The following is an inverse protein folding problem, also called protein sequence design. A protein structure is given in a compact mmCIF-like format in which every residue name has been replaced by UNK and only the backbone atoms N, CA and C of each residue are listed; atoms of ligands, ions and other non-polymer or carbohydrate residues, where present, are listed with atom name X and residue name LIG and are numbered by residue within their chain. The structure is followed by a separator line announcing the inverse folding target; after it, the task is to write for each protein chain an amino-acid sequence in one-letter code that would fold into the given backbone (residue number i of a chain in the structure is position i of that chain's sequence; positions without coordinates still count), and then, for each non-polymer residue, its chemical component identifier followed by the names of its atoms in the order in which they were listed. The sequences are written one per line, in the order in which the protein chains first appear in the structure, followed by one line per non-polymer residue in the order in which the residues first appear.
data_IF_679487689093
#
_entry.id   IF_679487689093
#
_cell.length_a   1.000
_cell.length_b   1.000
_cell.length_c   1.000
_cell.angle_alpha   90.00
_cell.angle_beta   90.00
_cell.angle_gamma   90.00
#
_symmetry.space_group_name_H-M   'P 1'
#
loop_
_entity.id
_entity.type
_entity.pdbx_description
1 polymer ?
2 water ?
#
# COMPACT_ATOMS: atom_id res chain seq x y z
N UNK A 1 -7.81 -12.23 14.86
CA UNK A 1 -7.97 -13.39 15.78
C UNK A 1 -7.11 -13.30 17.06
N UNK A 2 -6.33 -14.35 17.36
CA UNK A 2 -5.43 -14.36 18.54
C UNK A 2 -4.19 -15.28 18.39
N UNK A 3 -4.12 -16.35 19.18
CA UNK A 3 -2.92 -17.18 19.24
C UNK A 3 -1.78 -16.42 19.99
N UNK A 4 -2.06 -16.08 21.26
CA UNK A 4 -1.20 -15.26 22.14
C UNK A 4 -0.60 -14.00 21.48
N UNK A 5 -1.43 -13.16 20.88
CA UNK A 5 -0.94 -11.88 20.32
C UNK A 5 -0.97 -10.72 21.32
N UNK A 6 0.21 -10.15 21.55
CA UNK A 6 0.40 -8.94 22.35
C UNK A 6 0.57 -7.79 21.37
N UNK A 7 0.42 -6.57 21.87
CA UNK A 7 0.59 -5.38 21.05
C UNK A 7 2.02 -5.24 20.57
N UNK A 8 2.99 -5.65 21.39
CA UNK A 8 4.40 -5.63 21.00
C UNK A 8 4.60 -6.52 19.77
N UNK A 9 4.14 -7.77 19.89
CA UNK A 9 4.14 -8.78 18.82
C UNK A 9 3.45 -8.33 17.52
N UNK A 10 2.21 -7.86 17.63
CA UNK A 10 1.51 -7.22 16.52
C UNK A 10 2.38 -6.15 15.80
N UNK A 11 2.93 -5.20 16.56
CA UNK A 11 3.76 -4.18 15.93
C UNK A 11 5.06 -4.75 15.37
N UNK A 12 5.67 -5.68 16.09
CA UNK A 12 6.91 -6.32 15.64
C UNK A 12 6.76 -6.77 14.20
N UNK A 13 5.69 -7.50 13.90
CA UNK A 13 5.50 -8.05 12.55
C UNK A 13 4.80 -7.11 11.57
N UNK A 14 4.09 -6.10 12.09
CA UNK A 14 3.48 -5.06 11.24
C UNK A 14 4.55 -4.26 10.52
N UNK A 15 5.62 -3.98 11.24
CA UNK A 15 6.75 -3.24 10.73
C UNK A 15 7.63 -4.11 9.79
N UNK A 16 7.82 -5.38 10.15
CA UNK A 16 8.51 -6.33 9.27
C UNK A 16 7.76 -6.43 7.93
N UNK A 17 6.44 -6.56 7.97
CA UNK A 17 5.67 -6.63 6.72
C UNK A 17 5.66 -5.33 5.92
N UNK A 18 5.46 -4.21 6.61
CA UNK A 18 5.34 -2.94 5.91
C UNK A 18 6.64 -2.55 5.24
N UNK A 19 7.77 -2.88 5.87
CA UNK A 19 9.08 -2.64 5.26
C UNK A 19 9.28 -3.56 4.05
N UNK A 20 8.92 -4.83 4.21
CA UNK A 20 9.02 -5.81 3.14
C UNK A 20 8.17 -5.42 1.93
N UNK A 21 6.86 -5.24 2.14
CA UNK A 21 5.90 -4.83 1.11
C UNK A 21 6.32 -3.58 0.35
N UNK A 22 6.82 -2.56 1.05
CA UNK A 22 7.36 -1.39 0.36
C UNK A 22 8.58 -1.69 -0.54
N UNK A 23 9.59 -2.37 0.01
CA UNK A 23 10.78 -2.73 -0.74
C UNK A 23 10.41 -3.56 -1.95
N UNK A 24 9.41 -4.43 -1.79
CA UNK A 24 8.96 -5.29 -2.89
C UNK A 24 8.27 -4.47 -3.97
N UNK A 25 7.55 -3.43 -3.56
CA UNK A 25 6.94 -2.46 -4.48
C UNK A 25 7.96 -1.62 -5.24
N UNK A 26 8.98 -1.08 -4.55
CA UNK A 26 10.10 -0.44 -5.25
C UNK A 26 10.77 -1.40 -6.23
N UNK A 27 10.99 -2.64 -5.83
CA UNK A 27 11.51 -3.67 -6.73
C UNK A 27 10.62 -3.84 -7.97
N UNK A 28 9.32 -4.03 -7.73
CA UNK A 28 8.32 -4.18 -8.80
C UNK A 28 8.27 -2.99 -9.76
N UNK A 29 8.29 -1.79 -9.20
CA UNK A 29 8.20 -0.60 -9.99
C UNK A 29 9.47 -0.39 -10.80
N UNK A 30 10.61 -0.54 -10.14
CA UNK A 30 11.91 -0.32 -10.77
C UNK A 30 12.17 -1.34 -11.87
N UNK A 31 11.63 -2.55 -11.68
CA UNK A 31 11.70 -3.62 -12.66
C UNK A 31 10.80 -3.35 -13.88
N UNK A 32 9.52 -3.05 -13.64
CA UNK A 32 8.64 -2.58 -14.70
C UNK A 32 9.26 -1.43 -15.51
N UNK A 33 9.54 -0.32 -14.85
CA UNK A 33 10.22 0.83 -15.45
C UNK A 33 11.39 0.41 -16.38
N UNK A 34 12.44 -0.15 -15.79
CA UNK A 34 13.57 -0.72 -16.54
C UNK A 34 13.08 -1.55 -17.73
N UNK A 35 12.37 -2.63 -17.44
CA UNK A 35 12.01 -3.63 -18.43
C UNK A 35 11.01 -3.14 -19.47
N UNK A 36 10.23 -2.15 -19.10
CA UNK A 36 9.03 -1.83 -19.84
C UNK A 36 9.01 -0.43 -20.43
N UNK A 37 9.90 0.45 -19.97
CA UNK A 37 9.94 1.83 -20.46
C UNK A 37 11.36 2.35 -20.66
N UNK A 38 12.35 1.47 -20.71
CA UNK A 38 13.74 1.90 -20.86
C UNK A 38 14.21 2.23 -22.28
N UNK A 39 13.58 1.65 -23.29
CA UNK A 39 13.99 1.95 -24.67
C UNK A 39 13.06 2.89 -25.41
N UNK A 40 12.15 3.51 -24.67
CA UNK A 40 10.99 4.19 -25.25
C UNK A 40 10.99 5.64 -24.84
N UNK A 41 10.11 6.42 -25.44
CA UNK A 41 10.04 7.82 -25.07
C UNK A 41 8.81 8.14 -24.26
N UNK A 42 8.52 7.32 -23.25
CA UNK A 42 7.30 7.51 -22.46
C UNK A 42 7.51 8.59 -21.42
N UNK A 43 6.45 9.36 -21.15
CA UNK A 43 6.54 10.48 -20.20
C UNK A 43 6.50 10.05 -18.73
N UNK A 44 7.61 10.29 -18.02
CA UNK A 44 7.71 10.04 -16.57
C UNK A 44 6.51 10.61 -15.81
N UNK A 45 6.50 11.94 -15.63
CA UNK A 45 5.46 12.66 -14.85
C UNK A 45 5.38 12.18 -13.39
N UNK A 46 5.65 13.09 -12.45
CA UNK A 46 5.79 12.75 -11.02
C UNK A 46 4.55 12.11 -10.35
N UNK A 47 4.44 12.30 -9.04
CA UNK A 47 3.31 11.90 -8.17
C UNK A 47 1.88 12.07 -8.79
N UNK A 48 1.56 11.26 -9.80
CA UNK A 48 0.31 11.44 -10.56
C UNK A 48 -0.97 11.18 -9.74
N UNK A 49 -2.10 10.92 -10.42
CA UNK A 49 -3.41 10.76 -9.74
C UNK A 49 -3.50 9.48 -8.90
N UNK A 50 -3.13 9.56 -7.62
CA UNK A 50 -3.24 8.40 -6.74
C UNK A 50 -4.61 8.36 -6.06
N UNK A 51 -5.30 7.22 -6.16
CA UNK A 51 -6.64 7.06 -5.62
C UNK A 51 -6.77 7.31 -4.09
N UNK A 52 -5.67 7.12 -3.35
CA UNK A 52 -5.67 7.32 -1.90
C UNK A 52 -5.51 8.78 -1.47
N UNK A 53 -5.21 9.65 -2.43
CA UNK A 53 -4.98 11.07 -2.18
C UNK A 53 -6.23 11.86 -1.77
N UNK A 54 -7.39 11.22 -1.85
CA UNK A 54 -8.65 11.86 -1.52
C UNK A 54 -8.86 11.80 -0.02
N UNK A 55 -8.32 10.74 0.59
CA UNK A 55 -8.30 10.57 2.04
C UNK A 55 -7.35 11.55 2.71
N UNK A 56 -7.78 12.08 3.86
CA UNK A 56 -6.96 12.95 4.67
C UNK A 56 -5.79 12.15 5.28
N UNK A 57 -4.58 12.50 4.85
CA UNK A 57 -3.36 11.87 5.30
C UNK A 57 -2.38 12.98 5.71
N UNK A 58 -1.49 12.70 6.68
CA UNK A 58 -0.43 13.67 6.93
C UNK A 58 0.60 13.56 5.82
N UNK A 59 1.05 14.71 5.33
CA UNK A 59 1.99 14.76 4.21
C UNK A 59 3.29 15.33 4.77
N UNK A 60 3.50 15.03 6.04
CA UNK A 60 4.60 15.56 6.82
C UNK A 60 4.95 14.51 7.88
N UNK A 61 5.70 14.87 8.93
CA UNK A 61 5.87 13.98 10.08
C UNK A 61 5.31 14.60 11.38
N UNK A 62 5.42 15.92 11.49
CA UNK A 62 4.93 16.64 12.65
C UNK A 62 3.42 16.67 12.54
N UNK A 63 2.93 16.83 11.32
CA UNK A 63 1.50 16.65 11.02
C UNK A 63 0.98 15.24 11.47
N UNK A 64 1.75 14.19 11.16
CA UNK A 64 1.46 12.79 11.54
C UNK A 64 1.55 12.58 13.03
N UNK A 65 2.57 13.18 13.62
CA UNK A 65 2.77 13.12 15.05
C UNK A 65 1.68 13.82 15.83
N UNK A 66 1.36 15.05 15.43
CA UNK A 66 0.26 15.82 16.02
C UNK A 66 -1.09 15.09 15.97
N UNK A 67 -1.25 14.20 14.98
CA UNK A 67 -2.54 13.60 14.66
C UNK A 67 -3.19 12.72 15.75
N UNK A 68 -4.52 12.80 15.86
CA UNK A 68 -5.28 11.88 16.69
C UNK A 68 -4.92 10.46 16.28
N UNK A 69 -4.48 9.66 17.25
CA UNK A 69 -4.01 8.28 17.05
C UNK A 69 -5.10 7.36 16.46
N UNK A 70 -6.31 7.46 17.02
CA UNK A 70 -7.51 6.73 16.57
C UNK A 70 -7.80 6.95 15.07
N UNK A 71 -7.79 8.20 14.62
CA UNK A 71 -7.99 8.50 13.19
C UNK A 71 -6.83 7.99 12.31
N UNK A 72 -5.62 8.04 12.85
CA UNK A 72 -4.38 7.68 12.16
C UNK A 72 -4.37 6.20 11.84
N UNK A 73 -4.78 5.40 12.81
CA UNK A 73 -4.76 3.98 12.63
C UNK A 73 -5.86 3.55 11.67
N UNK A 74 -6.97 4.29 11.65
CA UNK A 74 -8.09 3.93 10.77
C UNK A 74 -7.75 4.31 9.35
N UNK A 75 -7.08 5.44 9.21
CA UNK A 75 -6.49 5.87 7.95
C UNK A 75 -5.67 4.74 7.35
N UNK A 76 -4.77 4.17 8.16
CA UNK A 76 -3.89 3.10 7.68
C UNK A 76 -4.70 1.92 7.15
N UNK A 77 -5.76 1.58 7.85
CA UNK A 77 -6.65 0.51 7.41
C UNK A 77 -7.36 0.86 6.08
N UNK A 78 -7.83 2.10 5.94
CA UNK A 78 -8.54 2.51 4.73
C UNK A 78 -7.63 2.40 3.53
N UNK A 79 -6.40 2.90 3.66
CA UNK A 79 -5.42 2.78 2.59
C UNK A 79 -5.22 1.33 2.22
N UNK A 80 -4.96 0.48 3.21
CA UNK A 80 -4.64 -0.90 2.95
C UNK A 80 -5.82 -1.58 2.28
N UNK A 81 -7.05 -1.28 2.72
CA UNK A 81 -8.23 -1.92 2.11
C UNK A 81 -8.55 -1.38 0.70
N UNK A 82 -8.07 -0.18 0.38
CA UNK A 82 -8.25 0.40 -0.93
C UNK A 82 -7.31 -0.24 -1.96
N UNK A 83 -6.22 -0.86 -1.50
CA UNK A 83 -5.34 -1.54 -2.43
C UNK A 83 -5.76 -2.97 -2.73
N UNK A 84 -6.97 -3.33 -2.35
CA UNK A 84 -7.43 -4.67 -2.65
C UNK A 84 -7.80 -4.86 -4.13
N UNK A 85 -8.71 -4.02 -4.61
CA UNK A 85 -9.27 -4.14 -5.95
C UNK A 85 -8.17 -3.96 -7.01
N UNK A 86 -7.40 -2.84 -6.94
CA UNK A 86 -6.31 -2.60 -7.89
C UNK A 86 -5.24 -3.68 -7.87
N UNK A 87 -5.02 -4.29 -6.71
CA UNK A 87 -4.04 -5.35 -6.63
C UNK A 87 -4.62 -6.65 -7.19
N UNK A 88 -5.92 -6.83 -7.05
CA UNK A 88 -6.60 -7.99 -7.64
C UNK A 88 -6.56 -7.88 -9.17
N UNK A 89 -6.86 -6.68 -9.68
CA UNK A 89 -6.91 -6.45 -11.12
C UNK A 89 -5.54 -6.46 -11.77
N UNK A 90 -4.52 -5.95 -11.07
CA UNK A 90 -3.11 -6.02 -11.50
C UNK A 90 -2.70 -7.45 -11.82
N UNK A 91 -2.84 -8.32 -10.82
CA UNK A 91 -2.54 -9.74 -10.90
C UNK A 91 -3.37 -10.43 -11.96
N UNK A 92 -4.66 -10.11 -12.02
CA UNK A 92 -5.54 -10.75 -12.98
C UNK A 92 -5.18 -10.28 -14.37
N UNK A 93 -4.71 -9.04 -14.46
CA UNK A 93 -4.42 -8.43 -15.73
C UNK A 93 -3.09 -8.91 -16.27
N UNK A 94 -2.03 -8.85 -15.47
CA UNK A 94 -0.83 -9.58 -15.82
C UNK A 94 -1.17 -11.07 -16.08
N UNK A 95 -1.77 -11.76 -15.12
CA UNK A 95 -2.06 -13.19 -15.28
C UNK A 95 -2.83 -13.48 -16.56
N UNK A 96 -4.02 -12.87 -16.68
CA UNK A 96 -4.90 -13.09 -17.84
C UNK A 96 -4.24 -12.73 -19.16
N UNK A 97 -4.80 -13.26 -20.26
CA UNK A 97 -4.26 -13.16 -21.64
C UNK A 97 -2.77 -12.79 -21.68
N UNK A 98 -2.46 -11.57 -21.25
CA UNK A 98 -1.09 -11.08 -21.10
C UNK A 98 -0.01 -12.18 -20.95
N UNK A 99 1.21 -11.81 -21.37
CA UNK A 99 2.28 -12.76 -21.62
C UNK A 99 3.38 -12.82 -20.55
N UNK A 100 4.62 -12.58 -21.01
CA UNK A 100 5.84 -12.83 -20.24
C UNK A 100 5.76 -12.58 -18.72
N UNK A 101 5.62 -11.31 -18.27
CA UNK A 101 6.11 -10.88 -16.95
C UNK A 101 5.76 -11.87 -15.83
N UNK A 102 6.37 -13.05 -15.93
CA UNK A 102 6.22 -14.12 -14.98
C UNK A 102 6.88 -13.64 -13.70
N UNK A 103 7.89 -12.77 -13.85
CA UNK A 103 8.61 -12.17 -12.71
C UNK A 103 7.87 -11.01 -12.04
N UNK A 104 7.21 -10.16 -12.82
CA UNK A 104 6.35 -9.12 -12.26
C UNK A 104 5.11 -9.74 -11.62
N UNK A 105 4.57 -10.79 -12.24
CA UNK A 105 3.40 -11.45 -11.69
C UNK A 105 3.70 -12.11 -10.34
N UNK A 106 4.73 -12.95 -10.31
CA UNK A 106 5.27 -13.54 -9.11
C UNK A 106 5.26 -12.53 -7.98
N UNK A 107 5.68 -11.31 -8.30
CA UNK A 107 5.74 -10.21 -7.30
C UNK A 107 4.41 -9.55 -6.96
N UNK A 108 3.47 -9.57 -7.90
CA UNK A 108 2.20 -8.91 -7.71
C UNK A 108 1.41 -9.78 -6.76
N UNK A 109 1.53 -11.10 -6.97
CA UNK A 109 0.88 -12.10 -6.13
C UNK A 109 1.29 -11.96 -4.66
N UNK A 110 2.58 -11.77 -4.39
CA UNK A 110 3.07 -11.55 -3.02
C UNK A 110 2.59 -10.27 -2.38
N UNK A 111 2.65 -9.16 -3.12
CA UNK A 111 2.17 -7.87 -2.63
C UNK A 111 0.69 -8.04 -2.29
N UNK A 112 -0.06 -8.74 -3.14
CA UNK A 112 -1.49 -8.88 -2.94
C UNK A 112 -1.83 -9.61 -1.62
N UNK A 113 -1.15 -10.73 -1.38
CA UNK A 113 -1.36 -11.52 -0.18
C UNK A 113 -0.79 -10.86 1.06
N UNK A 114 0.43 -10.32 0.98
CA UNK A 114 1.05 -9.64 2.14
C UNK A 114 0.33 -8.39 2.65
N UNK A 115 -0.21 -7.58 1.76
CA UNK A 115 -1.15 -6.49 2.08
C UNK A 115 -2.35 -6.93 2.96
N UNK A 116 -3.04 -8.00 2.52
CA UNK A 116 -4.19 -8.59 3.18
C UNK A 116 -3.78 -9.10 4.56
N UNK A 117 -2.58 -9.67 4.59
CA UNK A 117 -1.91 -10.12 5.81
C UNK A 117 -1.67 -8.93 6.75
N UNK A 118 -1.16 -7.82 6.19
CA UNK A 118 -0.92 -6.60 6.96
C UNK A 118 -2.21 -5.96 7.55
N UNK A 119 -3.29 -6.03 6.77
CA UNK A 119 -4.59 -5.48 7.10
C UNK A 119 -5.17 -6.17 8.34
N UNK A 120 -5.05 -7.49 8.44
CA UNK A 120 -5.58 -8.21 9.60
C UNK A 120 -4.79 -7.81 10.83
N UNK A 121 -3.48 -7.66 10.64
CA UNK A 121 -2.60 -7.23 11.70
C UNK A 121 -3.04 -5.87 12.19
N UNK A 122 -3.32 -4.99 11.24
CA UNK A 122 -3.69 -3.63 11.55
C UNK A 122 -5.03 -3.57 12.22
N UNK A 123 -5.92 -4.49 11.86
CA UNK A 123 -7.25 -4.51 12.43
C UNK A 123 -7.14 -4.90 13.89
N UNK A 124 -6.24 -5.84 14.20
CA UNK A 124 -5.98 -6.27 15.57
C UNK A 124 -5.34 -5.16 16.37
N UNK A 125 -4.33 -4.50 15.80
CA UNK A 125 -3.72 -3.34 16.47
C UNK A 125 -4.83 -2.43 16.96
N UNK A 126 -5.72 -2.05 16.04
CA UNK A 126 -6.80 -1.13 16.32
C UNK A 126 -7.72 -1.61 17.45
N UNK A 127 -8.16 -2.88 17.41
CA UNK A 127 -9.06 -3.45 18.41
C UNK A 127 -8.45 -3.45 19.80
N UNK A 128 -7.13 -3.47 19.83
CA UNK A 128 -6.42 -3.61 21.07
C UNK A 128 -6.18 -2.27 21.70
N UNK A 129 -5.89 -1.27 20.88
CA UNK A 129 -5.53 0.06 21.37
C UNK A 129 -6.77 0.95 21.45
N UNK A 130 -7.61 0.88 20.42
CA UNK A 130 -8.81 1.69 20.33
C UNK A 130 -9.98 0.80 20.00
N UNK A 131 -10.42 -0.02 20.99
CA UNK A 131 -11.55 -0.92 20.76
C UNK A 131 -12.87 -0.16 20.58
N UNK A 132 -12.88 1.13 20.90
CA UNK A 132 -14.07 1.93 20.72
C UNK A 132 -14.23 2.37 19.29
N UNK A 133 -13.23 2.09 18.45
CA UNK A 133 -13.30 2.33 17.00
C UNK A 133 -14.42 1.50 16.42
N UNK A 134 -15.26 2.13 15.61
CA UNK A 134 -16.42 1.48 15.05
C UNK A 134 -16.06 0.93 13.67
N UNK A 135 -16.84 -0.06 13.20
CA UNK A 135 -16.61 -0.68 11.88
C UNK A 135 -16.18 0.34 10.82
N UNK A 136 -14.95 0.21 10.31
CA UNK A 136 -14.36 1.23 9.41
C UNK A 136 -15.19 1.58 8.17
N UNK A 137 -15.33 0.62 7.24
CA UNK A 137 -16.17 0.78 6.03
C UNK A 137 -15.87 1.93 5.03
N UNK A 138 -15.05 2.91 5.41
CA UNK A 138 -14.62 3.94 4.46
C UNK A 138 -13.23 3.63 3.87
N UNK A 139 -13.21 3.43 2.56
CA UNK A 139 -11.97 3.25 1.81
C UNK A 139 -12.10 3.85 0.39
N UNK A 140 -11.07 4.56 -0.07
CA UNK A 140 -11.07 5.18 -1.40
C UNK A 140 -11.26 4.20 -2.57
N UNK A 141 -12.11 4.60 -3.50
CA UNK A 141 -12.42 3.85 -4.73
C UNK A 141 -11.27 3.95 -5.74
N UNK A 142 -11.16 2.95 -6.60
CA UNK A 142 -10.13 2.91 -7.63
C UNK A 142 -10.76 2.85 -9.01
N UNK A 143 -10.24 3.64 -9.95
CA UNK A 143 -10.81 3.68 -11.29
C UNK A 143 -9.79 3.52 -12.41
N UNK A 144 -8.73 2.74 -12.18
CA UNK A 144 -7.67 2.60 -13.17
C UNK A 144 -7.88 1.47 -14.15
N UNK A 145 -8.91 0.67 -13.90
CA UNK A 145 -9.20 -0.50 -14.73
C UNK A 145 -9.26 -0.15 -16.22
N UNK A 146 -10.14 0.81 -16.62
CA UNK A 146 -10.19 1.18 -18.04
C UNK A 146 -8.80 1.44 -18.64
N UNK A 147 -7.98 2.20 -17.93
CA UNK A 147 -6.69 2.58 -18.44
C UNK A 147 -5.69 1.41 -18.48
N UNK A 148 -5.88 0.43 -17.59
CA UNK A 148 -5.06 -0.80 -17.65
C UNK A 148 -5.34 -1.61 -18.90
N UNK A 149 -6.59 -1.60 -19.35
CA UNK A 149 -7.01 -2.50 -20.41
C UNK A 149 -7.15 -1.85 -21.80
N UNK A 150 -6.34 -0.83 -22.06
CA UNK A 150 -6.31 -0.10 -23.34
C UNK A 150 -5.54 -0.85 -24.43
N UNK A 151 -5.94 -0.64 -25.68
CA UNK A 151 -5.18 -1.16 -26.83
C UNK A 151 -3.87 -0.40 -27.06
N UNK A 152 -3.90 0.91 -26.80
CA UNK A 152 -2.76 1.80 -27.04
C UNK A 152 -1.64 1.51 -26.07
N UNK A 153 -0.51 1.04 -26.61
CA UNK A 153 0.66 0.67 -25.81
C UNK A 153 1.09 1.75 -24.82
N UNK A 154 1.15 3.01 -25.25
CA UNK A 154 1.62 4.07 -24.36
C UNK A 154 0.67 4.36 -23.19
N UNK A 155 -0.63 4.33 -23.48
CA UNK A 155 -1.65 4.56 -22.49
C UNK A 155 -1.67 3.47 -21.44
N UNK A 156 -1.77 2.22 -21.88
CA UNK A 156 -1.80 1.07 -20.98
C UNK A 156 -0.51 1.01 -20.14
N UNK A 157 0.65 0.97 -20.79
CA UNK A 157 1.95 0.94 -20.11
C UNK A 157 2.18 2.03 -19.06
N UNK A 158 1.65 3.23 -19.31
CA UNK A 158 1.73 4.34 -18.36
C UNK A 158 0.75 4.18 -17.23
N UNK A 159 -0.42 3.62 -17.52
CA UNK A 159 -1.38 3.31 -16.48
C UNK A 159 -0.75 2.33 -15.48
N UNK A 160 0.00 1.34 -15.99
CA UNK A 160 0.71 0.40 -15.12
C UNK A 160 1.81 1.15 -14.37
N UNK A 161 2.53 2.01 -15.08
CA UNK A 161 3.65 2.75 -14.51
C UNK A 161 3.20 3.53 -13.29
N UNK A 162 2.00 4.07 -13.39
CA UNK A 162 1.47 4.98 -12.42
C UNK A 162 0.90 4.28 -11.21
N UNK A 163 0.23 3.16 -11.45
CA UNK A 163 -0.29 2.33 -10.40
C UNK A 163 0.86 1.76 -9.55
N UNK A 164 1.96 1.36 -10.19
CA UNK A 164 3.09 0.80 -9.45
C UNK A 164 3.79 1.90 -8.66
N UNK A 165 3.83 3.09 -9.25
CA UNK A 165 4.33 4.29 -8.60
C UNK A 165 3.48 4.63 -7.37
N UNK A 166 2.18 4.76 -7.57
CA UNK A 166 1.31 5.05 -6.46
C UNK A 166 1.48 4.02 -5.35
N UNK A 167 1.63 2.76 -5.74
CA UNK A 167 1.72 1.67 -4.77
C UNK A 167 2.99 1.79 -3.99
N UNK A 168 4.07 2.09 -4.70
CA UNK A 168 5.36 2.31 -4.08
C UNK A 168 5.31 3.54 -3.19
N UNK A 169 4.53 4.54 -3.58
CA UNK A 169 4.37 5.70 -2.74
C UNK A 169 3.64 5.37 -1.43
N UNK A 170 2.48 4.74 -1.56
CA UNK A 170 1.61 4.47 -0.43
C UNK A 170 2.21 3.46 0.55
N UNK A 171 2.87 2.42 0.03
CA UNK A 171 3.53 1.47 0.90
C UNK A 171 4.65 2.15 1.67
N UNK A 172 5.23 3.19 1.10
CA UNK A 172 6.19 4.01 1.81
C UNK A 172 5.50 4.88 2.88
N UNK A 173 4.32 5.42 2.56
CA UNK A 173 3.53 6.15 3.54
C UNK A 173 3.32 5.27 4.78
N UNK A 174 2.76 4.07 4.56
CA UNK A 174 2.33 3.17 5.62
C UNK A 174 3.48 2.78 6.53
N UNK A 175 4.62 2.54 5.92
CA UNK A 175 5.86 2.22 6.60
C UNK A 175 6.26 3.35 7.57
N UNK A 176 6.37 4.58 7.07
CA UNK A 176 6.72 5.71 7.94
C UNK A 176 5.71 5.84 9.07
N UNK A 177 4.46 5.59 8.74
CA UNK A 177 3.38 5.73 9.68
C UNK A 177 3.52 4.72 10.80
N UNK A 178 3.70 3.45 10.44
CA UNK A 178 3.86 2.36 11.40
C UNK A 178 5.12 2.46 12.26
N UNK A 179 6.22 2.94 11.70
CA UNK A 179 7.40 3.21 12.49
C UNK A 179 7.01 4.17 13.60
N UNK A 180 6.44 5.30 13.19
CA UNK A 180 6.04 6.37 14.08
C UNK A 180 5.12 5.91 15.21
N UNK A 181 4.21 4.98 14.92
CA UNK A 181 3.27 4.50 15.93
C UNK A 181 3.93 3.48 16.86
N UNK A 182 4.78 2.64 16.29
CA UNK A 182 5.50 1.66 17.06
C UNK A 182 6.46 2.36 18.04
N UNK A 183 7.22 3.31 17.52
CA UNK A 183 8.13 4.08 18.36
C UNK A 183 7.38 4.75 19.52
N UNK A 184 6.15 5.19 19.29
CA UNK A 184 5.35 5.84 20.32
C UNK A 184 4.73 4.86 21.30
N UNK A 185 3.86 3.99 20.81
CA UNK A 185 3.08 3.08 21.64
C UNK A 185 4.00 2.05 22.31
N UNK A 186 4.98 1.54 21.58
CA UNK A 186 5.84 0.50 22.14
C UNK A 186 7.13 1.03 22.77
N UNK A 187 7.81 1.93 22.06
CA UNK A 187 9.11 2.42 22.49
C UNK A 187 9.09 3.78 23.20
N UNK A 188 10.30 4.32 23.36
CA UNK A 188 10.55 5.63 23.96
C UNK A 188 9.37 6.62 23.81
N UNK A 189 8.69 6.80 24.92
CA UNK A 189 7.52 7.63 24.98
C UNK A 189 7.75 8.92 25.77
N UNK A 190 7.07 9.98 25.33
CA UNK A 190 6.92 11.17 26.13
C UNK A 190 5.89 10.85 27.21
N UNK A 191 6.41 10.48 28.38
CA UNK A 191 5.61 10.00 29.52
C UNK A 191 4.54 8.99 29.06
#
# INVERSE_FOLDING_TARGET
MRSQVTLRDLFDRAVVLSHYIHNLSSEMFSEFDKRYTHGRGFITKAINSCHTSSLATPEDKEQAQQMNQKDFLSLIVSILRSWNEPLYHLVTEVRGMQEAPEAILSKAVEIEEQTKRLLERMELIVSQVHPETKENEIYPVWSGLPSLQMADEESRLSAYYNLLHCLRRDSHKIDNYLKLLKCRIIHNNNC
#
